data_IF_083385854341
#
_entry.id   IF_083385854341
#
_cell.length_a   1.000
_cell.length_b   1.000
_cell.length_c   1.000
_cell.angle_alpha   90.00
_cell.angle_beta   90.00
_cell.angle_gamma   90.00
#
_symmetry.space_group_name_H-M   'P 1'
#
loop_
_entity.id
_entity.type
_entity.pdbx_description
1 polymer ?
#
# COMPACT_ATOMS: atom_id res chain seq x y z
N UNK A 1 -0.26 6.55 -13.39
CA UNK A 1 -1.51 7.26 -13.76
C UNK A 1 -2.83 6.34 -13.85
N UNK A 2 -3.34 5.63 -14.05
CA UNK A 2 -4.78 4.83 -13.49
C UNK A 2 -4.86 5.57 -11.90
N UNK A 3 -3.82 4.77 -10.71
CA UNK A 3 -3.91 4.97 -9.39
C UNK A 3 -4.68 6.58 -9.65
N UNK A 4 -3.56 7.50 -9.66
CA UNK A 4 -3.58 8.60 -9.25
C UNK A 4 -4.39 9.21 -9.92
N UNK A 5 -5.16 9.21 -11.37
CA UNK A 5 -6.35 9.52 -11.53
C UNK A 5 -7.74 9.18 -10.54
N UNK A 6 -7.62 7.99 -10.43
CA UNK A 6 -8.85 7.18 -8.91
C UNK A 6 -8.37 7.98 -7.94
N UNK A 7 -7.47 8.39 -6.91
CA UNK A 7 -6.98 9.27 -5.95
C UNK A 7 -7.65 10.90 -6.32
N UNK A 8 -7.52 11.47 -7.64
CA UNK A 8 -8.04 12.71 -7.81
C UNK A 8 -9.66 12.46 -8.10
N UNK A 9 -10.09 11.40 -8.35
CA UNK A 9 -11.48 11.18 -8.59
C UNK A 9 -11.86 11.24 -7.41
N UNK A 10 -11.58 10.77 -6.24
CA UNK A 10 -12.29 9.86 -5.25
C UNK A 10 -12.59 11.33 -4.07
N UNK A 11 -11.87 12.26 -4.83
CA UNK A 11 -11.96 13.60 -3.93
C UNK A 11 -13.74 14.22 -4.41
N UNK A 12 -13.99 14.17 -5.46
CA UNK A 12 -14.78 14.69 -6.31
C UNK A 12 -16.43 14.11 -6.27
N UNK A 13 -15.92 12.70 -6.60
CA UNK A 13 -16.72 11.78 -7.06
C UNK A 13 -16.80 10.89 -5.73
N UNK A 14 -18.17 10.58 -4.29
CA UNK A 14 -18.08 9.76 -3.71
C UNK A 14 -18.46 8.34 -4.10
N UNK A 15 -17.22 7.72 -4.48
CA UNK A 15 -17.36 6.45 -4.37
C UNK A 15 -17.08 5.57 -3.52
N UNK A 16 -18.25 6.16 -2.70
CA UNK A 16 -17.78 4.92 -0.88
C UNK A 16 -20.25 4.36 -1.31
N UNK A 17 -20.20 3.35 -0.54
CA UNK A 17 -21.16 2.77 -0.09
C UNK A 17 -22.01 3.58 0.71
N UNK A 18 -23.79 4.08 0.06
CA UNK A 18 -24.20 4.56 0.70
C UNK A 18 -24.42 5.88 -0.12
N UNK A 19 -23.39 6.49 -1.21
CA UNK A 19 -23.34 8.02 -1.64
C UNK A 19 -24.22 8.30 -2.57
N UNK A 20 -25.22 7.18 -3.29
CA UNK A 20 -25.77 7.04 -4.61
C UNK A 20 -24.98 6.85 -5.76
N UNK A 21 -24.00 6.41 -5.61
CA UNK A 21 -22.76 6.54 -6.84
C UNK A 21 -22.50 5.08 -6.78
N UNK A 22 -23.20 3.99 -7.12
CA UNK A 22 -22.36 2.67 -7.16
C UNK A 22 -21.52 2.57 -8.33
N UNK A 23 -20.88 2.11 -8.13
CA UNK A 23 -19.74 1.31 -9.22
C UNK A 23 -19.02 0.45 -8.68
N UNK A 24 -19.36 -0.99 -8.95
CA UNK A 24 -18.79 -2.05 -8.28
C UNK A 24 -17.34 -2.26 -9.11
N UNK A 25 -16.77 -3.06 -8.34
CA UNK A 25 -15.40 -2.81 -8.29
C UNK A 25 -15.09 -5.06 -8.25
N UNK A 26 -14.28 -5.35 -9.25
CA UNK A 26 -14.41 -6.86 -9.26
C UNK A 26 -13.08 -7.26 -9.72
N UNK A 27 -12.28 -7.97 -8.62
CA UNK A 27 -11.05 -8.34 -8.34
C UNK A 27 -10.90 -10.11 -8.40
N UNK A 28 -10.21 -10.42 -8.93
CA UNK A 28 -9.74 -11.94 -8.74
C UNK A 28 -8.29 -11.87 -7.86
N UNK A 29 -8.44 -12.90 -7.08
CA UNK A 29 -7.68 -13.59 -6.35
C UNK A 29 -6.40 -14.08 -7.17
N UNK A 30 -5.30 -13.64 -6.88
CA UNK A 30 -3.46 -14.11 -7.67
C UNK A 30 -2.91 -15.34 -7.20
N UNK A 31 -3.36 -15.93 -6.03
CA UNK A 31 -2.96 -17.21 -5.74
C UNK A 31 -3.75 -18.21 -5.89
N UNK A 32 -4.69 -18.39 -5.86
CA UNK A 32 -5.84 -19.24 -6.03
C UNK A 32 -5.99 -19.27 -7.79
N UNK A 33 -5.73 -20.32 -8.22
CA UNK A 33 -6.25 -20.73 -9.55
C UNK A 33 -7.50 -21.89 -9.33
N UNK A 34 -8.27 -21.49 -10.04
CA UNK A 34 -9.22 -22.28 -9.91
C UNK A 34 -9.13 -23.61 -10.55
N UNK A 35 -9.60 -24.22 -9.58
CA UNK A 35 -9.74 -26.02 -9.73
C UNK A 35 -10.37 -26.55 -11.43
N UNK A 36 -10.17 -27.33 -11.74
CA UNK A 36 -10.97 -27.90 -13.28
C UNK A 36 -12.77 -27.39 -13.18
N UNK A 37 -13.39 -27.45 -11.64
CA UNK A 37 -14.32 -27.49 -11.50
C UNK A 37 -15.23 -25.97 -10.83
N UNK A 38 -13.85 -25.10 -10.36
CA UNK A 38 -13.79 -24.31 -9.77
C UNK A 38 -13.47 -22.92 -10.31
N UNK A 39 -14.27 -21.93 -9.95
CA UNK A 39 -13.85 -20.38 -10.99
C UNK A 39 -12.73 -19.58 -9.32
N UNK A 40 -11.59 -19.10 -9.99
CA UNK A 40 -11.07 -18.61 -9.13
C UNK A 40 -11.85 -17.42 -8.14
N UNK A 41 -11.51 -17.59 -6.78
CA UNK A 41 -11.88 -16.75 -6.30
C UNK A 41 -12.11 -15.33 -6.42
N UNK A 42 -13.33 -14.29 -6.22
CA UNK A 42 -13.24 -13.02 -6.88
C UNK A 42 -14.10 -12.26 -5.54
N UNK A 43 -13.90 -10.99 -5.76
CA UNK A 43 -14.33 -9.93 -4.57
C UNK A 43 -14.78 -8.87 -5.29
N UNK A 44 -15.95 -8.40 -5.02
CA UNK A 44 -16.89 -7.60 -5.56
C UNK A 44 -17.59 -6.55 -4.46
N UNK A 45 -16.88 -5.04 -4.45
CA UNK A 45 -17.12 -4.08 -3.82
C UNK A 45 -17.35 -2.86 -4.27
N UNK A 46 -18.26 -1.97 -3.73
CA UNK A 46 -18.48 -0.86 -4.29
C UNK A 46 -18.32 0.68 -3.69
N UNK A 47 -16.63 0.33 -3.35
CA UNK A 47 -15.67 1.34 -2.91
C UNK A 47 -14.17 1.67 -3.73
N UNK A 48 -14.13 3.10 -4.03
CA UNK A 48 -13.05 3.29 -4.98
C UNK A 48 -11.87 2.98 -4.11
N UNK A 49 -11.81 2.81 -2.94
CA UNK A 49 -10.65 2.94 -1.80
C UNK A 49 -10.34 0.89 -2.12
N UNK A 50 -11.37 -0.13 -2.42
CA UNK A 50 -10.97 -1.01 -2.61
C UNK A 50 -10.55 -0.93 -3.56
N UNK A 51 -10.95 -0.68 -5.45
CA UNK A 51 -10.13 -0.54 -6.46
C UNK A 51 -8.58 -0.13 -6.26
N UNK A 52 -8.30 1.28 -5.55
CA UNK A 52 -7.11 1.61 -5.28
C UNK A 52 -6.13 0.91 -4.90
N UNK A 53 -6.82 0.00 -3.86
CA UNK A 53 -5.97 -1.12 -2.99
C UNK A 53 -5.13 -2.23 -3.74
N UNK A 54 -6.47 -2.37 -4.56
CA UNK A 54 -5.82 -3.67 -5.96
C UNK A 54 -5.35 -2.97 -7.00
N UNK A 55 -5.58 -1.72 -7.72
CA UNK A 55 -4.47 -1.23 -8.41
C UNK A 55 -3.20 -1.29 -7.63
N UNK A 56 -2.92 -0.93 -6.70
CA UNK A 56 -1.55 -0.74 -5.71
C UNK A 56 -0.77 -2.20 -5.58
N UNK A 57 -1.43 -2.96 -5.56
CA UNK A 57 -1.28 -4.47 -5.29
C UNK A 57 -0.44 -4.84 -6.55
N UNK A 58 -1.07 -4.82 -7.76
CA UNK A 58 -0.61 -4.95 -8.71
C UNK A 58 0.56 -3.73 -9.55
N UNK A 59 0.61 -2.51 -8.76
CA UNK A 59 1.74 -1.58 -9.23
C UNK A 59 3.20 -2.39 -8.16
N UNK A 60 2.95 -2.64 -7.01
CA UNK A 60 3.81 -3.59 -6.42
C UNK A 60 4.07 -4.56 -6.65
N UNK A 61 3.45 -5.55 -7.52
CA UNK A 61 3.72 -6.76 -8.53
C UNK A 61 4.39 -6.68 -9.59
N UNK A 62 4.19 -5.67 -9.90
CA UNK A 62 4.81 -5.07 -11.55
C UNK A 62 6.04 -4.47 -11.31
N UNK A 63 6.20 -3.85 -10.66
CA UNK A 63 7.53 -3.32 -9.34
C UNK A 63 8.80 -4.51 -9.76
N UNK A 64 8.17 -5.50 -8.73
CA UNK A 64 9.10 -6.79 -8.31
C UNK A 64 8.80 -7.36 -9.28
N UNK A 65 8.56 -7.86 -10.43
CA UNK A 65 8.90 -8.48 -11.40
C UNK A 65 9.91 -7.69 -12.50
N UNK A 66 9.77 -6.00 -12.60
CA UNK A 66 10.47 -5.17 -13.05
C UNK A 66 12.58 -5.26 -12.03
N UNK A 67 11.86 -5.67 -10.65
CA UNK A 67 13.33 -5.46 -10.47
C UNK A 67 13.76 -7.04 -10.25
N UNK A 68 13.22 -8.31 -10.25
CA UNK A 68 13.38 -9.38 -11.43
C UNK A 68 14.28 -9.46 -12.46
N UNK A 69 13.72 -8.93 -13.76
CA UNK A 69 14.31 -8.74 -14.89
C UNK A 69 15.58 -7.72 -15.07
N UNK A 70 15.77 -6.78 -14.30
CA UNK A 70 17.17 -6.39 -14.20
C UNK A 70 18.08 -7.37 -13.37
N UNK A 71 19.40 -6.46 -15.29
CA UNK A 71 20.63 -7.16 -14.90
C UNK A 71 21.10 -7.28 -13.99
N UNK A 72 21.17 -7.93 -12.86
CA UNK A 72 21.91 -7.88 -11.78
C UNK A 72 23.50 -8.13 -11.66
N UNK A 73 23.71 -8.34 -12.93
CA UNK A 73 25.63 -8.16 -13.44
C UNK A 73 25.71 -6.58 -13.48
N UNK A 74 25.04 -5.76 -13.52
CA UNK A 74 25.76 -4.47 -13.66
C UNK A 74 25.22 -3.76 -12.38
N UNK A 75 26.22 -2.48 -12.34
CA UNK A 75 25.83 -1.57 -11.17
C UNK A 75 24.74 -0.78 -11.16
N UNK A 76 23.60 -0.55 -12.32
CA UNK A 76 22.72 0.20 -12.43
C UNK A 76 21.47 -0.68 -12.11
N UNK A 77 21.82 -2.31 -13.23
CA UNK A 77 20.93 -3.12 -12.95
C UNK A 77 20.76 -3.25 -11.13
N UNK A 78 21.42 -3.40 -10.58
CA UNK A 78 21.58 -3.86 -8.92
C UNK A 78 20.80 -2.50 -8.48
N UNK A 79 21.22 -1.75 -8.55
CA UNK A 79 20.61 -0.34 -8.24
C UNK A 79 18.78 0.02 -8.26
N UNK A 80 18.45 -0.29 -10.02
CA UNK A 80 17.52 -0.36 -10.08
C UNK A 80 16.36 -1.53 -9.51
N UNK A 81 16.75 -3.05 -9.08
CA UNK A 81 16.39 -3.69 -8.83
C UNK A 81 15.91 -3.61 -6.91
N UNK A 82 17.40 -2.65 -6.85
CA UNK A 82 17.42 -2.85 -5.23
C UNK A 82 15.94 -1.64 -5.04
N UNK A 83 15.99 -0.60 -5.66
CA UNK A 83 15.08 -0.07 -5.41
C UNK A 83 13.70 0.09 -5.67
N UNK A 84 13.25 -1.03 -7.06
CA UNK A 84 11.64 -1.56 -7.12
C UNK A 84 11.23 -2.33 -6.14
N UNK A 85 12.31 -3.15 -5.51
CA UNK A 85 12.23 -3.85 -4.17
C UNK A 85 11.59 -3.51 -2.88
N UNK A 86 12.92 -2.08 -2.80
CA UNK A 86 11.93 -0.81 -1.88
C UNK A 86 10.82 -0.55 -1.95
N UNK A 87 10.21 -0.30 -3.02
CA UNK A 87 9.54 0.39 -3.17
C UNK A 87 7.84 -0.48 -2.96
N UNK A 88 7.97 -1.98 -3.93
CA UNK A 88 7.36 -2.80 -3.84
C UNK A 88 6.89 -3.38 -2.65
N UNK A 89 8.19 -2.90 -1.52
CA UNK A 89 7.89 -3.47 0.10
C UNK A 89 7.25 -2.73 1.01
N UNK A 90 7.05 -1.22 0.64
CA UNK A 90 6.90 -0.25 0.74
C UNK A 90 5.07 -0.15 0.43
N UNK A 91 4.56 -0.40 -0.94
CA UNK A 91 3.35 -0.75 -0.98
C UNK A 91 2.47 -1.89 -0.59
N UNK A 92 3.08 -2.71 -0.32
CA UNK A 92 2.79 -4.02 0.21
C UNK A 92 2.51 -3.57 1.79
N UNK A 93 3.54 -3.06 2.12
CA UNK A 93 3.42 -2.48 4.07
C UNK A 93 1.96 -1.76 4.08
N UNK A 94 2.27 -0.64 2.82
CA UNK A 94 0.90 0.40 3.06
C UNK A 94 -0.81 -0.36 3.02
N UNK A 95 -0.62 -1.48 2.07
CA UNK A 95 -2.10 -2.15 2.02
C UNK A 95 -2.12 -2.98 2.94
N UNK A 96 -1.35 -3.89 3.79
CA UNK A 96 -1.46 -4.55 5.04
C UNK A 96 -2.05 -3.66 5.94
N UNK A 97 -1.78 -2.30 6.12
CA UNK A 97 -1.87 -1.32 7.19
C UNK A 97 -3.45 -1.09 6.44
N UNK A 98 -4.17 -0.65 5.60
CA UNK A 98 -5.51 -0.48 5.21
C UNK A 98 -6.52 -0.87 4.73
N UNK A 99 -6.21 -2.64 4.35
CA UNK A 99 -7.02 -3.84 3.72
C UNK A 99 -8.29 -3.82 4.77
N UNK A 100 -7.32 -4.04 6.23
CA UNK A 100 -9.08 -4.62 6.89
C UNK A 100 -9.69 -3.76 6.99
N UNK A 101 -9.53 -2.30 7.41
CA UNK A 101 -10.59 -1.20 7.30
C UNK A 101 -11.59 -1.20 5.63
N UNK A 102 -10.93 -1.45 4.67
CA UNK A 102 -11.49 -1.39 3.16
C UNK A 102 -11.94 -2.86 2.92
N UNK A 103 -12.08 -3.21 3.03
CA UNK A 103 -12.37 -4.63 2.05
C UNK A 103 -13.29 -5.76 3.90
N UNK A 104 -12.57 -5.84 4.64
CA UNK A 104 -13.11 -6.68 6.18
C UNK A 104 -12.27 -7.99 5.90
N UNK A 105 -12.50 -8.46 7.48
CA UNK A 105 -12.41 -9.54 7.18
C UNK A 105 -13.08 -10.77 6.31
N UNK A 106 -14.63 -10.70 6.09
CA UNK A 106 -14.56 -11.64 5.72
C UNK A 106 -15.35 -11.43 3.71
N UNK A 107 -15.00 -10.45 3.68
CA UNK A 107 -14.59 -10.54 2.25
C UNK A 107 -13.26 -10.44 1.31
N UNK A 108 -12.45 -10.49 2.16
CA UNK A 108 -10.79 -10.50 1.87
C UNK A 108 -10.18 -11.41 0.77
N UNK A 109 -9.92 -11.90 -0.38
CA UNK A 109 -9.53 -12.88 -1.39
C UNK A 109 -8.29 -13.20 -0.06
N UNK A 110 -7.67 -14.26 -0.73
CA UNK A 110 -6.37 -14.73 0.12
C UNK A 110 -5.17 -13.95 -0.14
N UNK A 111 -4.96 -13.40 -1.49
CA UNK A 111 -3.79 -12.23 -2.22
C UNK A 111 -3.61 -11.08 -1.02
N UNK A 112 -5.02 -10.31 -0.34
CA UNK A 112 -5.17 -9.66 -0.14
C UNK A 112 -5.03 -9.54 1.81
N UNK A 113 -4.76 -11.08 2.59
CA UNK A 113 -4.26 -11.27 3.74
C UNK A 113 -3.64 -10.13 4.35
N UNK A 114 -3.85 -10.23 5.54
CA UNK A 114 -2.33 -9.47 5.87
C UNK A 114 -1.40 -10.52 6.33
N UNK A 115 -1.23 -11.69 6.43
CA UNK A 115 -0.51 -12.18 6.47
C UNK A 115 0.55 -12.22 5.15
N UNK A 116 -0.83 -12.37 3.81
CA UNK A 116 0.66 -12.90 2.55
C UNK A 116 0.87 -11.30 1.92
N UNK A 117 0.16 -10.15 2.33
CA UNK A 117 0.81 -8.89 2.27
C UNK A 117 2.06 -8.80 2.99
N UNK A 118 2.26 -9.48 4.11
CA UNK A 118 3.41 -8.89 5.62
C UNK A 118 4.40 -10.00 4.73
N UNK A 119 4.12 -11.02 3.88
CA UNK A 119 5.20 -11.93 3.91
C UNK A 119 5.65 -11.18 2.10
N UNK A 120 4.73 -10.92 1.42
CA UNK A 120 5.49 -10.23 0.21
C UNK A 120 5.95 -8.85 0.43
N UNK A 121 5.99 -8.30 1.57
CA UNK A 121 6.81 -7.25 2.05
C UNK A 121 8.14 -7.58 2.58
N UNK A 122 8.32 -8.77 3.26
CA UNK A 122 9.34 -9.63 3.78
C UNK A 122 10.45 -10.11 2.52
N UNK A 123 9.61 -10.58 1.24
CA UNK A 123 10.05 -11.16 0.42
C UNK A 123 11.03 -10.17 -0.31
N UNK A 124 10.35 -8.87 -0.41
CA UNK A 124 10.88 -7.65 -1.18
C UNK A 124 12.17 -7.24 -0.03
N UNK A 125 11.87 -7.24 0.42
CA UNK A 125 13.11 -6.57 1.34
C UNK A 125 14.36 -7.42 1.35
N UNK A 126 14.12 -8.97 1.61
CA UNK A 126 15.16 -9.20 1.44
C UNK A 126 15.89 -9.71 0.30
N UNK A 127 15.19 -9.60 -0.68
CA UNK A 127 15.61 -9.33 -2.48
C UNK A 127 16.18 -7.85 -2.76
N UNK A 128 15.90 -7.10 -2.23
CA UNK A 128 16.37 -5.46 -1.77
C UNK A 128 17.95 -5.64 -1.18
N UNK A 129 17.97 -6.16 -0.23
CA UNK A 129 19.40 -6.14 0.84
C UNK A 129 20.54 -7.05 0.08
N UNK A 130 19.82 -8.14 -1.06
CA UNK A 130 20.63 -8.83 -1.60
C UNK A 130 21.49 -8.24 -2.35
N UNK A 131 20.26 -7.41 -2.98
CA UNK A 131 21.39 -6.54 -4.22
C UNK A 131 22.24 -5.65 -3.39
N UNK A 132 22.13 -4.86 -2.56
CA UNK A 132 23.00 -4.18 -2.00
C UNK A 132 24.31 -4.83 -1.35
N UNK A 133 24.13 -6.19 -0.80
CA UNK A 133 25.22 -7.33 -1.08
C UNK A 133 25.85 -7.76 -2.03
N UNK A 134 25.28 -8.36 -2.95
CA UNK A 134 25.98 -8.25 -4.51
C UNK A 134 26.86 -7.04 -5.30
N UNK A 135 25.94 -5.48 -5.11
CA UNK A 135 27.04 -4.88 -5.39
C UNK A 135 27.68 -4.36 -4.84
N UNK A 136 28.06 -4.87 -3.13
CA UNK A 136 28.83 -4.30 -2.46
C UNK A 136 30.23 -5.54 -2.49
N UNK A 137 29.71 -6.82 -2.75
CA UNK A 137 30.35 -8.12 -3.24
C UNK A 137 31.39 -7.75 -4.85
N UNK A 138 30.79 -6.94 -5.41
CA UNK A 138 31.65 -6.58 -6.52
C UNK A 138 32.51 -5.30 -6.84
N UNK A 139 31.99 -4.49 -6.04
CA UNK A 139 32.77 -3.45 -5.15
C UNK A 139 34.45 -3.65 -5.02
N UNK A 140 35.28 -2.85 -6.02
CA UNK A 140 36.42 -3.20 -5.81
C UNK A 140 37.26 -2.38 -3.80
N UNK A 141 36.46 -1.86 -3.44
CA UNK A 141 36.91 -0.89 -2.28
C UNK A 141 36.06 -1.70 -1.28
N UNK A 142 34.90 -1.90 -1.82
CA UNK A 142 34.45 -2.60 -0.58
C UNK A 142 34.72 -4.59 -0.25
N UNK A 143 35.02 -4.67 -1.49
CA UNK A 143 35.43 -6.46 -1.35
C UNK A 143 36.84 -6.60 -0.77
N UNK A 144 36.89 -5.61 -0.60
CA UNK A 144 38.47 -5.85 0.64
C UNK A 144 38.23 -5.07 1.83
N UNK A 145 37.02 -5.33 1.95
CA UNK A 145 36.06 -5.23 3.55
C UNK A 145 35.35 -6.19 3.97
N UNK A 146 35.94 -7.53 4.50
CA UNK A 146 35.48 -9.10 4.68
C UNK A 146 34.41 -8.75 5.67
N UNK A 147 35.21 -8.36 6.74
CA UNK A 147 34.00 -7.64 8.10
C UNK A 147 32.24 -7.11 7.46
N UNK A 148 32.47 -5.54 6.89
CA UNK A 148 31.51 -5.46 6.16
C UNK A 148 30.89 -6.09 5.16
N UNK A 149 31.39 -6.49 4.93
CA UNK A 149 30.55 -7.69 3.73
C UNK A 149 29.81 -8.75 4.88
N UNK A 150 30.68 -9.15 5.99
CA UNK A 150 30.02 -10.11 6.65
C UNK A 150 28.88 -9.52 7.30
N UNK A 151 28.71 -8.38 8.06
CA UNK A 151 27.61 -7.70 8.40
C UNK A 151 26.26 -7.35 7.28
N UNK A 152 26.25 -7.33 5.91
CA UNK A 152 25.87 -7.18 5.00
C UNK A 152 24.87 -8.39 4.84
N UNK A 153 25.79 -9.66 4.61
CA UNK A 153 25.65 -10.95 4.17
C UNK A 153 24.66 -11.35 5.74
N UNK A 154 24.91 -11.36 6.57
CA UNK A 154 23.96 -11.67 7.63
C UNK A 154 22.72 -11.06 8.23
N UNK A 155 22.46 -9.73 7.45
CA UNK A 155 21.17 -9.09 7.62
C UNK A 155 20.67 -9.37 6.13
N UNK A 156 21.10 -9.88 5.14
CA UNK A 156 20.24 -10.48 4.38
C UNK A 156 19.71 -11.48 4.38
N UNK A 157 20.57 -12.66 5.55
CA UNK A 157 20.21 -13.69 6.11
C UNK A 157 18.96 -13.89 6.88
N UNK A 158 19.01 -13.02 7.59
CA UNK A 158 18.25 -12.80 9.18
C UNK A 158 17.06 -12.15 8.24
N UNK A 159 17.15 -11.01 7.07
CA UNK A 159 15.50 -10.71 5.88
C UNK A 159 14.73 -12.04 5.49
N UNK A 160 15.63 -12.90 4.81
CA UNK A 160 15.10 -14.44 4.33
C UNK A 160 14.90 -15.22 5.51
N UNK A 161 15.23 -15.27 6.27
CA UNK A 161 14.81 -15.54 7.91
C UNK A 161 12.91 -15.58 8.25
N UNK A 162 13.25 -14.24 8.06
CA UNK A 162 11.74 -13.73 8.44
C UNK A 162 11.06 -13.52 7.08
N UNK A 163 11.06 -13.40 6.23
CA UNK A 163 10.51 -13.87 4.79
C UNK A 163 10.38 -15.08 5.09
N UNK A 164 10.95 -15.92 5.23
CA UNK A 164 10.26 -17.47 5.56
C UNK A 164 9.62 -17.76 6.55
N UNK A 165 9.60 -17.48 7.62
CA UNK A 165 8.60 -17.15 8.65
C UNK A 165 7.66 -17.04 8.26
N UNK A 166 7.03 -15.25 7.65
CA UNK A 166 5.83 -15.02 7.11
C UNK A 166 5.35 -15.50 6.27
N UNK A 167 6.12 -16.22 5.62
CA UNK A 167 5.44 -17.43 4.31
C UNK A 167 4.58 -18.22 5.06
N UNK A 168 5.60 -18.95 5.97
CA UNK A 168 4.64 -20.18 6.81
C UNK A 168 3.34 -19.50 7.55
N UNK A 169 3.64 -18.50 8.18
CA UNK A 169 1.97 -17.80 9.22
C UNK A 169 1.09 -17.82 7.70
N UNK A 170 1.59 -17.27 6.50
CA UNK A 170 0.36 -17.29 5.40
C UNK A 170 -0.02 -18.21 4.40
N UNK A 171 0.70 -18.92 4.66
CA UNK A 171 0.49 -20.82 4.09
C UNK A 171 -0.59 -21.57 5.00
N UNK A 172 -1.87 -21.37 5.02
CA UNK A 172 -2.43 -22.65 5.22
C UNK A 172 -3.11 -23.36 3.77
N UNK A 173 -2.58 -23.09 2.50
CA UNK A 173 -3.07 -23.97 1.32
C UNK A 173 -2.98 -23.85 0.28
N UNK A 174 -2.03 -23.25 -0.26
CA UNK A 174 -1.37 -22.60 -1.38
C UNK A 174 0.08 -22.31 -2.04
N UNK A 175 0.17 -22.18 -3.29
CA UNK A 175 1.15 -22.63 -4.17
C UNK A 175 2.25 -21.61 -3.13
N UNK A 176 2.75 -20.87 -1.95
CA UNK A 176 3.76 -20.71 -1.74
C UNK A 176 4.51 -21.28 -1.23
N UNK A 177 4.37 -22.68 -0.92
CA UNK A 177 5.50 -23.72 -0.66
C UNK A 177 6.87 -23.91 -1.64
N UNK A 178 7.01 -23.29 -2.96
CA UNK A 178 8.67 -23.35 -3.21
C UNK A 178 8.91 -21.79 -2.80
N UNK A 179 8.44 -20.75 -3.02
CA UNK A 179 8.83 -18.97 -2.21
C UNK A 179 9.18 -19.52 -0.58
N UNK A 180 8.77 -20.18 0.07
CA UNK A 180 9.10 -20.26 1.16
C UNK A 180 10.60 -21.34 1.38
N UNK A 181 10.43 -22.43 0.48
CA UNK A 181 11.40 -23.26 0.39
C UNK A 181 12.78 -22.51 -0.44
N UNK A 182 12.49 -21.39 -1.35
CA UNK A 182 13.58 -20.32 -1.95
C UNK A 182 14.47 -19.68 -0.29
N UNK A 183 13.22 -18.84 -0.18
CA UNK A 183 13.65 -18.13 0.86
C UNK A 183 14.21 -19.06 2.30
N UNK A 184 14.22 -19.83 2.52
CA UNK A 184 14.51 -20.73 3.59
C UNK A 184 16.52 -21.00 3.25
N UNK A 185 16.32 -21.59 1.71
CA UNK A 185 17.69 -21.33 1.12
C UNK A 185 18.14 -20.69 0.71
N UNK A 186 18.00 -19.55 0.43
CA UNK A 186 18.35 -18.23 1.03
C UNK A 186 19.07 -17.53 1.72
N UNK A 187 18.70 -17.76 2.86
CA UNK A 187 18.73 -17.56 4.83
C UNK A 187 19.92 -18.57 4.83
N UNK A 188 20.07 -19.59 4.55
CA UNK A 188 21.24 -20.61 4.62
C UNK A 188 22.31 -19.69 3.83
N UNK A 189 22.10 -20.02 2.27
CA UNK A 189 23.50 -19.31 1.66
C UNK A 189 24.11 -17.94 1.94
N UNK A 190 23.35 -17.18 2.62
CA UNK A 190 23.61 -15.52 3.22
C UNK A 190 24.51 -15.76 4.74
N UNK A 191 24.14 -16.81 5.65
CA UNK A 191 24.45 -17.12 6.65
C UNK A 191 26.25 -18.06 5.96
N UNK A 192 25.99 -18.46 5.36
CA UNK A 192 27.32 -19.24 4.24
C UNK A 192 28.32 -17.96 4.08
N UNK A 193 27.63 -17.00 3.26
CA UNK A 193 28.65 -16.21 2.62
C UNK A 193 29.01 -15.24 4.32
N UNK A 194 28.27 -14.89 4.96
CA UNK A 194 28.63 -13.94 6.36
C UNK A 194 29.70 -14.93 7.06
N UNK A 195 29.69 -16.01 7.27
CA UNK A 195 30.95 -16.81 8.05
C UNK A 195 32.06 -16.91 7.02
N UNK A 196 31.96 -16.78 5.64
CA UNK A 196 32.88 -16.92 5.09
C UNK A 196 33.58 -15.58 4.65
N UNK A 197 33.15 -14.82 4.81
CA UNK A 197 33.51 -13.23 4.68
C UNK A 197 34.03 -12.74 5.77
N UNK A 198 33.62 -13.50 7.24
CA UNK A 198 34.30 -13.33 8.42
C UNK A 198 35.43 -14.23 8.69
N UNK A 199 35.37 -14.96 7.94
CA UNK A 199 36.46 -15.85 8.16
C UNK A 199 37.81 -15.79 7.28
N UNK A 200 37.71 -15.01 6.46
CA UNK A 200 38.50 -13.76 5.86
C UNK A 200 38.73 -12.80 6.64
N UNK A 201 38.22 -11.89 7.28
CA UNK A 201 38.37 -10.95 8.23
C UNK A 201 39.28 -11.56 9.65
N UNK A 202 39.12 -12.72 9.75
CA UNK A 202 39.57 -13.54 10.87
C UNK A 202 41.30 -13.77 10.78
N UNK A 203 41.27 -14.28 9.14
CA UNK A 203 42.75 -14.85 8.86
C UNK A 203 43.35 -13.37 8.47
N UNK A 204 42.82 -12.14 7.89
CA UNK A 204 43.57 -11.02 7.89
C UNK A 204 44.19 -10.55 9.27
N UNK A 205 43.18 -10.47 10.44
CA UNK A 205 43.81 -10.06 11.58
C UNK A 205 44.61 -11.54 12.75
N UNK A 206 45.13 -11.88 11.63
CA UNK A 206 45.85 -13.79 12.29
C UNK A 206 45.28 -14.14 13.25
N UNK A 207 43.91 -14.49 13.53
CA UNK A 207 43.27 -15.30 13.88
C UNK A 207 42.46 -16.03 13.25
N UNK A 208 43.93 -17.30 12.93
CA UNK A 208 43.79 -18.47 12.72
C UNK A 208 42.60 -19.46 12.74
N UNK A 209 42.86 -19.74 14.18
CA UNK A 209 41.78 -20.77 14.76
C UNK A 209 40.47 -20.09 14.45
N UNK A 210 39.94 -18.96 14.68
CA UNK A 210 38.43 -18.71 14.33
C UNK A 210 38.52 -18.52 12.97
N UNK A 211 39.29 -18.43 12.25
CA UNK A 211 39.15 -18.45 10.73
C UNK A 211 38.65 -20.20 10.27
N UNK A 212 39.30 -20.82 11.18
CA UNK A 212 39.29 -22.74 10.55
C UNK A 212 37.25 -23.06 11.21
N UNK A 213 37.37 -22.20 12.31
CA UNK A 213 36.10 -22.82 13.00
C UNK A 213 34.80 -22.24 12.27
N UNK A 214 34.90 -21.11 11.82
CA UNK A 214 33.75 -20.60 10.68
C UNK A 214 34.13 -20.72 9.60
N UNK A 215 35.07 -21.64 9.02
CA UNK A 215 34.95 -22.62 7.63
C UNK A 215 34.23 -23.67 8.13
N UNK A 216 34.55 -24.25 8.88
CA UNK A 216 34.07 -25.55 9.64
C UNK A 216 32.42 -25.60 9.52
N UNK A 217 32.02 -24.23 10.15
CA UNK A 217 30.92 -24.09 10.27
C UNK A 217 29.96 -23.83 8.94
N UNK A 218 30.89 -23.64 7.71
CA UNK A 218 30.13 -23.31 6.73
C UNK A 218 29.73 -25.21 5.88
N UNK A 219 31.15 -25.84 6.22
CA UNK A 219 30.81 -27.16 6.03
C UNK A 219 29.76 -28.29 6.81
N UNK A 220 29.45 -27.73 7.55
CA UNK A 220 28.63 -28.25 8.54
C UNK A 220 27.32 -28.11 8.19
N UNK A 221 26.29 -26.30 8.44
CA UNK A 221 25.59 -26.27 6.96
C UNK A 221 25.35 -27.07 6.06
N UNK A 222 26.22 -27.11 5.28
CA UNK A 222 26.22 -27.80 3.57
C UNK A 222 25.66 -29.08 4.21
N UNK A 223 26.14 -29.50 4.78
CA UNK A 223 25.84 -31.08 4.93
C UNK A 223 24.62 -31.69 5.86
N UNK A 224 23.80 -30.68 6.38
CA UNK A 224 22.51 -30.21 6.78
C UNK A 224 22.00 -29.99 6.21
N UNK A 225 21.73 -29.01 5.25
CA UNK A 225 20.77 -28.42 4.12
C UNK A 225 20.80 -29.77 3.13
N UNK A 226 21.95 -30.58 2.75
CA UNK A 226 21.92 -31.45 1.29
C UNK A 226 21.31 -32.36 1.73
N UNK A 227 21.68 -32.86 3.09
CA UNK A 227 21.42 -34.88 3.68
C UNK A 227 20.00 -34.90 3.32
N UNK A 228 18.66 -33.77 4.19
CA UNK A 228 17.58 -34.15 4.01
C UNK A 228 16.80 -33.86 2.55
N UNK A 229 17.37 -33.01 1.63
CA UNK A 229 16.84 -32.92 0.24
C UNK A 229 17.52 -33.95 -0.41
N UNK A 230 18.45 -34.24 -0.84
CA UNK A 230 19.30 -35.47 -1.22
C UNK A 230 18.08 -36.75 -1.19
N UNK A 231 17.98 -36.96 -0.10
CA UNK A 231 16.80 -38.06 0.44
C UNK A 231 15.52 -37.67 -0.03
N UNK A 232 15.22 -36.84 -0.46
CA UNK A 232 13.89 -36.55 -0.54
C UNK A 232 13.59 -36.48 -2.37
N UNK A 233 14.77 -36.29 -2.89
CA UNK A 233 15.04 -36.42 -4.61
C UNK A 233 15.39 -37.85 -4.75
N UNK A 234 16.22 -38.48 -4.25
CA UNK A 234 16.35 -40.25 -4.38
C UNK A 234 15.98 -40.70 -3.70
N UNK A 235 14.58 -41.22 -3.44
CA UNK A 235 13.96 -42.31 -3.07
C UNK A 235 13.99 -43.55 -3.24
N UNK A 236 14.96 -43.52 -5.01
CA UNK A 236 16.24 -44.91 -5.22
C UNK A 236 17.17 -44.63 -5.80
N UNK A 237 18.10 -45.31 -4.83
CA UNK A 237 19.63 -45.00 -5.75
C UNK A 237 20.68 -44.27 -4.81
N UNK A 238 21.50 -45.22 -4.11
CA UNK A 238 22.34 -45.10 -2.95
C UNK A 238 23.56 -44.82 -3.24
N UNK A 239 24.00 -44.64 -4.75
CA UNK A 239 24.99 -44.86 -5.36
C UNK A 239 26.31 -43.35 -5.95
N UNK A 240 25.03 -42.04 -6.43
CA UNK A 240 25.87 -40.90 -7.13
C UNK A 240 25.67 -39.79 -6.10
N UNK A 241 26.43 -39.80 -5.44
CA UNK A 241 27.11 -38.49 -5.02
C UNK A 241 28.36 -38.28 -5.33
N UNK A 242 29.06 -38.91 -6.26
CA UNK A 242 30.63 -38.97 -6.30
C UNK A 242 31.04 -38.71 -7.86
N UNK A 243 29.41 -38.73 -8.49
CA UNK A 243 30.62 -38.53 -9.70
C UNK A 243 28.86 -38.25 -10.41
N UNK A 244 28.80 -36.90 -10.22
CA UNK A 244 27.96 -36.32 -11.48
C UNK A 244 28.14 -35.69 -12.44
N UNK A 245 27.67 -36.02 -13.77
CA UNK A 245 28.09 -35.77 -14.78
C UNK A 245 26.82 -34.62 -15.80
N UNK A 246 27.52 -33.46 -15.96
CA UNK A 246 26.74 -32.78 -16.75
C UNK A 246 25.38 -33.26 -18.15
N UNK A 247 25.41 -33.97 -18.30
CA UNK A 247 24.51 -34.46 -19.74
C UNK A 247 22.91 -34.77 -19.58
N UNK A 248 23.21 -35.17 -17.96
CA UNK A 248 21.94 -36.42 -17.91
C UNK A 248 20.81 -34.62 -17.43
N UNK A 249 21.13 -33.79 -17.45
CA UNK A 249 20.73 -32.44 -16.67
C UNK A 249 19.55 -32.00 -18.10
N UNK A 250 20.02 -31.90 -19.35
CA UNK A 250 19.27 -31.44 -19.92
C UNK A 250 17.64 -32.07 -20.10
N UNK A 251 17.63 -33.02 -19.78
CA UNK A 251 16.42 -34.28 -19.87
C UNK A 251 15.21 -34.26 -19.15
N UNK A 252 15.88 -33.18 -17.82
CA UNK A 252 15.01 -33.02 -16.78
C UNK A 252 14.10 -31.81 -16.56
N UNK A 253 14.97 -30.97 -16.91
CA UNK A 253 14.25 -29.31 -16.94
C UNK A 253 12.78 -29.39 -17.05
N UNK A 254 11.49 -28.80 -16.28
CA UNK A 254 10.32 -28.48 -16.75
C UNK A 254 9.10 -28.70 -15.92
N UNK A 255 9.60 -28.39 -14.85
CA UNK A 255 8.53 -28.05 -12.97
C UNK A 255 8.83 -27.50 -12.23
N UNK A 256 7.99 -27.08 -11.33
CA UNK A 256 7.64 -26.01 -10.09
C UNK A 256 9.58 -26.47 -9.07
N UNK A 257 10.02 -27.78 -9.25
CA UNK A 257 10.82 -29.01 -8.32
C UNK A 257 12.21 -28.05 -8.82
N UNK A 258 12.54 -27.20 -9.99
CA UNK A 258 14.05 -26.72 -10.31
C UNK A 258 14.10 -25.87 -9.75
N UNK A 259 13.36 -24.73 -8.92
CA UNK A 259 13.72 -23.64 -8.42
C UNK A 259 15.17 -23.97 -7.24
N UNK A 260 14.45 -25.28 -6.07
CA UNK A 260 15.32 -25.26 -5.32
C UNK A 260 16.73 -26.31 -5.56
N UNK A 261 16.59 -26.76 -6.85
CA UNK A 261 17.46 -27.54 -7.42
C UNK A 261 18.58 -26.70 -7.63
N UNK A 262 18.48 -25.41 -8.77
CA UNK A 262 19.33 -24.50 -9.20
C UNK A 262 19.90 -24.03 -8.14
N UNK A 263 19.10 -23.51 -6.81
CA UNK A 263 19.99 -22.82 -5.90
C UNK A 263 20.33 -23.72 -5.16
N UNK A 264 20.50 -25.01 -4.83
CA UNK A 264 21.28 -25.87 -4.11
C UNK A 264 22.98 -26.71 -5.16
N UNK A 265 22.40 -26.41 -6.11
CA UNK A 265 23.47 -26.11 -7.49
C UNK A 265 24.66 -24.91 -6.95
N UNK A 266 23.75 -24.32 -6.71
CA UNK A 266 24.88 -22.77 -6.65
C UNK A 266 25.75 -22.65 -5.25
N UNK A 267 24.70 -23.08 -4.54
CA UNK A 267 25.31 -23.79 -2.67
C UNK A 267 26.20 -24.45 -3.01
N UNK A 268 26.16 -25.48 -3.82
CA UNK A 268 27.35 -26.61 -3.71
C UNK A 268 28.20 -26.06 -4.56
N UNK A 269 28.26 -25.19 -5.89
CA UNK A 269 29.83 -24.99 -6.32
C UNK A 269 29.96 -23.51 -5.69
N UNK A 270 29.79 -22.78 -4.86
CA UNK A 270 29.96 -21.85 -3.80
C UNK A 270 31.38 -22.76 -2.64
N UNK A 271 30.35 -23.80 -2.48
CA UNK A 271 31.19 -25.02 -1.34
C UNK A 271 32.12 -25.58 -1.55
N UNK A 272 32.06 -26.32 -2.93
CA UNK A 272 33.35 -26.90 -3.15
C UNK A 272 33.70 -26.24 -3.73
N UNK A 273 34.21 -25.20 -4.54
CA UNK A 273 34.85 -24.08 -5.12
C UNK A 273 35.58 -23.10 -4.44
N UNK A 274 35.16 -23.11 -3.21
CA UNK A 274 35.32 -22.00 -2.28
C UNK A 274 35.44 -22.11 -0.85
N UNK A 275 34.61 -22.68 -0.34
CA UNK A 275 34.79 -22.84 1.38
C UNK A 275 35.87 -24.29 1.34
N UNK A 276 35.11 -25.17 0.59
CA UNK A 276 36.28 -26.81 1.45
C UNK A 276 38.08 -26.02 0.89
N UNK A 277 38.18 -25.71 -0.51
CA UNK A 277 39.74 -25.03 -0.24
C UNK A 277 40.29 -24.52 0.68
N UNK A 278 39.56 -23.69 1.03
CA UNK A 278 39.88 -22.59 1.67
C UNK A 278 39.81 -23.20 3.52
N UNK A 279 39.11 -24.09 3.89
CA UNK A 279 39.28 -24.98 4.97
C UNK A 279 40.48 -25.72 4.84
N UNK A 280 40.53 -26.52 3.81
CA UNK A 280 41.94 -27.34 3.87
C UNK A 280 43.21 -26.58 3.26
N UNK A 281 43.54 -25.53 2.92
CA UNK A 281 44.11 -24.68 3.19
C UNK A 281 44.90 -23.83 4.57
N UNK A 282 43.45 -23.50 5.23
CA UNK A 282 43.64 -22.67 6.61
C UNK A 282 44.29 -23.86 7.93
N UNK A 283 43.74 -25.11 7.49
CA UNK A 283 44.32 -26.14 8.42
C UNK A 283 45.88 -26.69 7.84
N UNK A 284 45.77 -26.78 7.12
CA UNK A 284 47.27 -27.11 6.54
C UNK A 284 47.99 -26.24 6.86
N UNK A 285 48.03 -24.93 6.86
CA UNK A 285 49.29 -23.78 7.46
C UNK A 285 49.04 -23.66 9.04
N UNK A 286 47.87 -23.91 9.90
CA UNK A 286 47.55 -23.63 10.97
C UNK A 286 48.29 -24.82 11.42
N UNK A 287 48.55 -25.91 11.15
CA UNK A 287 48.97 -27.70 11.54
C UNK A 287 50.92 -27.51 11.54
N UNK A 288 51.37 -27.12 10.25
CA UNK A 288 52.66 -26.49 9.91
C UNK A 288 53.27 -25.04 10.49
N UNK A 289 52.42 -24.40 10.67
CA UNK A 289 52.97 -23.03 10.62
C UNK A 289 52.35 -22.06 12.34
N UNK A 290 51.10 -21.89 12.47
CA UNK A 290 50.77 -21.33 13.08
C UNK A 290 50.11 -21.60 14.88
N UNK A 291 50.21 -23.30 14.66
CA UNK A 291 49.27 -23.96 15.61
C UNK A 291 48.74 -23.18 16.52
N UNK A 292 47.23 -22.42 16.05
CA UNK A 292 46.44 -21.51 16.73
C UNK A 292 45.21 -22.38 16.97
N UNK A 293 44.89 -22.03 18.49
CA UNK A 293 43.96 -23.19 19.21
C UNK A 293 42.59 -22.56 18.55
N UNK A 294 41.82 -23.76 17.40
CA UNK A 294 40.57 -23.56 17.17
C UNK A 294 39.59 -23.56 18.46
N UNK A 295 38.63 -22.60 18.11
CA UNK A 295 37.47 -22.55 18.79
C UNK A 295 36.45 -23.09 18.96
N UNK A 296 35.89 -23.99 19.83
CA UNK A 296 34.42 -24.25 19.25
C UNK A 296 33.37 -23.76 18.70
N UNK A 297 32.65 -24.18 17.78
CA UNK A 297 31.38 -23.28 17.12
C UNK A 297 30.62 -22.24 17.70
N UNK A 298 30.32 -23.09 19.02
CA UNK A 298 29.40 -22.08 19.87
C UNK A 298 30.58 -20.95 20.63
N UNK A 299 31.74 -21.11 20.80
CA UNK A 299 32.24 -19.79 21.32
C UNK A 299 32.47 -18.56 20.18
N UNK A 300 32.65 -18.66 19.07
CA UNK A 300 32.70 -18.24 17.63
C UNK A 300 32.06 -16.82 18.04
N UNK A 301 32.19 -15.99 17.89
CA UNK A 301 31.85 -14.41 18.12
C UNK A 301 30.61 -14.44 17.45
N UNK A 302 29.36 -13.99 17.44
CA UNK A 302 28.00 -13.68 16.95
C UNK A 302 28.53 -12.15 15.93
N UNK A 303 28.40 -12.78 14.38
CA UNK A 303 28.21 -11.90 13.17
C UNK A 303 27.09 -10.46 13.09
N UNK A 304 27.88 -9.18 13.42
CA UNK A 304 27.17 -8.27 13.42
C UNK A 304 26.18 -8.45 12.27
N UNK A 305 25.05 -7.67 12.71
CA UNK A 305 23.72 -6.79 10.92
C UNK A 305 24.16 -5.56 10.50
N UNK A 306 23.89 -5.58 9.43
CA UNK A 306 24.15 -4.03 8.63
C UNK A 306 22.61 -3.73 7.86
N UNK A 307 21.41 -3.26 8.19
CA UNK A 307 20.34 -2.99 7.73
C UNK A 307 20.62 -2.02 6.55
N UNK A 308 20.94 -2.12 5.20
CA UNK A 308 21.00 -1.13 4.06
C UNK A 308 19.75 -0.99 3.68
N UNK A 309 18.59 -1.95 3.41
CA UNK A 309 17.43 -1.93 2.58
C UNK A 309 16.10 -1.89 3.34
N UNK A 310 15.25 -0.72 3.29
CA UNK A 310 14.22 -0.27 3.78
C UNK A 310 13.36 -0.29 2.79
N UNK A 311 11.68 -0.74 3.82
CA UNK A 311 10.99 -0.80 2.86
C UNK A 311 10.46 0.73 2.79
N UNK A 312 9.90 1.17 1.28
CA UNK A 312 9.91 2.52 1.24
C UNK A 312 8.83 3.27 1.59
N UNK A 313 8.26 3.96 2.26
CA UNK A 313 7.02 4.25 2.86
C UNK A 313 5.96 4.86 2.20
N UNK A 314 5.16 3.93 1.46
CA UNK A 314 4.13 4.81 0.34
C UNK A 314 3.52 6.20 0.99
N UNK A 315 3.68 7.08 -0.14
CA UNK A 315 3.92 8.60 -0.35
C UNK A 315 2.04 8.72 -0.53
N UNK A 316 0.98 8.45 0.03
CA UNK A 316 -0.50 8.92 -0.57
C UNK A 316 -0.86 10.63 -0.73
N UNK A 317 0.20 11.41 -0.47
CA UNK A 317 0.15 12.58 -0.93
C UNK A 317 1.06 12.75 -2.20
N UNK A 318 1.91 12.15 -3.01
CA UNK A 318 2.62 12.24 -3.90
C UNK A 318 2.01 11.29 -5.19
N UNK A 319 2.35 11.73 -6.63
CA UNK A 319 1.66 11.04 -7.78
C UNK A 319 2.72 10.11 -8.16
N UNK A 320 2.46 8.77 -8.37
CA UNK A 320 3.21 7.74 -8.45
C UNK A 320 3.57 7.98 -10.15
N UNK A 321 3.21 8.68 -10.96
CA UNK A 321 3.59 9.12 -12.54
C UNK A 321 4.32 10.35 -12.38
N UNK A 322 5.15 10.20 -13.17
CA UNK A 322 6.27 11.44 -13.16
C UNK A 322 5.68 12.67 -14.39
N UNK A 323 4.45 12.38 -15.04
CA UNK A 323 3.84 13.39 -15.42
C UNK A 323 1.88 13.47 -15.62
N UNK A 324 1.48 13.42 -14.60
CA UNK A 324 -0.15 13.21 -14.07
C UNK A 324 -0.42 14.23 -14.56
N UNK A 325 -1.45 14.72 -14.99
CA UNK A 325 -2.60 15.80 -15.55
C UNK A 325 -3.79 14.91 -15.05
N UNK A 326 -4.53 15.77 -14.16
CA UNK A 326 -6.26 15.63 -13.34
C UNK A 326 -6.66 15.80 -14.55
N UNK A 327 -7.64 14.84 -14.73
CA UNK A 327 -8.59 14.57 -15.98
C UNK A 327 -10.13 15.31 -15.95
N UNK A 328 -10.55 15.68 -14.36
CA UNK A 328 -11.23 16.18 -13.54
C UNK A 328 -10.74 17.48 -12.82
N UNK A 329 -9.40 18.04 -13.23
CA UNK A 329 -9.27 19.62 -12.65
C UNK A 329 -10.50 20.53 -12.45
N UNK A 330 -10.99 20.83 -13.54
CA UNK A 330 -11.87 21.99 -13.50
C UNK A 330 -13.18 21.74 -12.69
N UNK A 331 -13.04 20.02 -12.37
CA UNK A 331 -14.92 19.78 -11.31
C UNK A 331 -14.11 20.37 -10.16
N UNK A 332 -15.14 21.17 -9.19
CA UNK A 332 -15.00 21.18 -8.35
C UNK A 332 -15.27 20.06 -7.20
N UNK A 333 -14.53 19.92 -5.94
CA UNK A 333 -14.58 19.08 -5.01
C UNK A 333 -16.42 18.57 -4.64
N UNK A 334 -17.05 17.96 -3.44
CA UNK A 334 -18.02 17.61 -3.43
C UNK A 334 -18.10 17.98 -2.18
N UNK A 335 -17.08 18.18 -1.19
CA UNK A 335 -17.04 18.87 -0.12
C UNK A 335 -16.95 20.62 -0.06
N UNK A 336 -16.95 20.79 -1.23
CA UNK A 336 -16.85 22.23 -1.58
C UNK A 336 -18.76 22.59 -1.92
N UNK A 337 -19.18 22.25 -2.57
CA UNK A 337 -20.65 21.98 -3.12
C UNK A 337 -21.58 21.96 -1.81
N UNK A 338 -21.39 20.93 -0.83
CA UNK A 338 -21.63 20.78 0.41
C UNK A 338 -21.69 21.97 1.04
N UNK A 339 -20.50 22.37 1.15
CA UNK A 339 -20.19 23.91 1.81
C UNK A 339 -20.55 24.80 1.54
N UNK A 340 -20.79 24.66 0.66
CA UNK A 340 -21.63 26.17 -0.16
C UNK A 340 -23.25 26.34 -0.13
N UNK A 341 -23.72 24.91 -0.49
CA UNK A 341 -25.20 24.55 0.38
C UNK A 341 -25.64 25.24 1.25
N UNK A 342 -24.45 24.40 2.38
CA UNK A 342 -25.01 24.80 3.90
C UNK A 342 -24.70 26.51 4.26
N UNK A 343 -23.64 26.96 3.64
CA UNK A 343 -23.59 28.35 3.75
C UNK A 343 -25.03 29.39 3.73
N UNK A 344 -25.41 28.72 1.80
CA UNK A 344 -26.55 29.24 1.01
C UNK A 344 -27.73 29.24 2.12
N UNK A 345 -28.17 28.05 2.97
CA UNK A 345 -29.11 28.08 3.77
C UNK A 345 -28.65 28.65 4.73
N UNK A 346 -27.43 28.77 5.74
CA UNK A 346 -27.30 29.58 6.54
C UNK A 346 -27.42 31.25 6.28
N UNK A 347 -27.09 31.82 5.24
CA UNK A 347 -27.36 33.13 4.48
C UNK A 347 -28.47 33.45 4.45
N UNK A 348 -29.84 32.50 4.06
CA UNK A 348 -31.14 32.50 3.60
C UNK A 348 -31.52 32.56 5.19
N UNK A 349 -31.68 31.89 6.06
CA UNK A 349 -32.19 31.61 7.61
C UNK A 349 -32.16 33.21 8.47
N UNK A 350 -30.53 33.64 7.94
CA UNK A 350 -29.99 34.85 9.24
C UNK A 350 -31.19 36.01 8.43
N UNK A 351 -31.07 36.23 6.84
CA UNK A 351 -31.79 37.15 6.25
C UNK A 351 -32.87 37.08 6.32
N UNK A 352 -34.01 36.13 6.47
CA UNK A 352 -35.56 35.59 6.39
C UNK A 352 -35.93 35.92 8.12
N UNK A 353 -34.81 36.34 9.03
CA UNK A 353 -35.29 35.88 10.41
C UNK A 353 -35.33 37.56 10.46
N UNK A 354 -33.96 38.51 10.01
CA UNK A 354 -34.23 39.57 10.29
C UNK A 354 -35.28 40.50 9.38
N UNK A 355 -35.48 39.57 8.33
CA UNK A 355 -36.89 40.35 7.44
C UNK A 355 -37.83 40.00 8.40
N UNK A 356 -38.34 38.89 8.90
CA UNK A 356 -39.75 38.78 9.85
C UNK A 356 -39.58 39.48 11.19
N UNK A 357 -38.27 39.77 11.93
CA UNK A 357 -38.00 41.03 13.21
C UNK A 357 -38.49 42.12 12.83
N UNK A 358 -38.12 42.25 11.54
CA UNK A 358 -38.81 43.82 10.61
C UNK A 358 -40.38 44.30 10.47
N UNK A 359 -40.51 42.85 10.04
CA UNK A 359 -42.32 42.92 9.85
C UNK A 359 -42.77 42.85 11.32
N UNK A 360 -42.49 42.32 11.92
CA UNK A 360 -43.04 42.09 13.71
C UNK A 360 -43.01 43.49 13.86
N UNK A 361 -42.18 44.08 13.94
CA UNK A 361 -41.92 45.31 15.06
C UNK A 361 -42.38 46.13 14.04
N UNK A 362 -42.20 46.47 12.84
CA UNK A 362 -43.29 47.22 12.05
C UNK A 362 -44.71 47.47 12.53
N UNK A 363 -45.02 46.17 12.40
CA UNK A 363 -46.46 46.01 13.05
C UNK A 363 -47.09 46.02 14.16
N UNK A 364 -46.14 45.68 15.38
CA UNK A 364 -46.26 46.04 16.69
C UNK A 364 -46.28 47.61 16.83
N UNK A 365 -45.62 48.73 15.68
CA UNK A 365 -45.34 49.88 16.01
C UNK A 365 -46.45 50.32 15.75
N UNK A 366 -46.75 49.97 13.93
CA UNK A 366 -48.32 50.04 13.22
C UNK A 366 -49.79 50.25 14.06
N UNK A 367 -49.49 48.95 15.30
CA UNK A 367 -50.42 48.82 16.15
C UNK A 367 -50.41 49.55 17.01
N UNK A 368 -49.32 49.79 17.84
CA UNK A 368 -49.72 50.97 19.02
C UNK A 368 -50.10 52.05 18.68
N UNK A 369 -49.35 52.97 17.31
CA UNK A 369 -49.70 54.12 16.66
C UNK A 369 -51.25 54.04 16.60
N UNK A 370 -51.67 53.03 16.22
CA UNK A 370 -53.07 53.06 15.95
C UNK A 370 -54.16 52.90 17.02
N UNK A 371 -53.46 52.65 18.23
CA UNK A 371 -54.30 52.49 19.48
C UNK A 371 -54.26 53.72 20.11
N UNK A 372 -53.48 54.19 19.86
CA UNK A 372 -53.00 55.47 20.62
C UNK A 372 -53.66 56.82 19.44
N UNK A 373 -54.12 56.59 18.35
CA UNK A 373 -54.51 57.61 17.52
C UNK A 373 -53.63 58.32 16.75
N UNK A 374 -52.55 57.75 16.91
CA UNK A 374 -51.28 58.34 16.70
C UNK A 374 -51.00 57.96 14.83
N UNK A 375 -50.84 59.09 14.39
CA UNK A 375 -50.48 60.55 14.20
C UNK A 375 -51.57 61.28 14.82
N UNK A 376 -52.85 60.73 13.93
CA UNK A 376 -54.12 61.70 13.85
C UNK A 376 -54.34 62.62 15.43
N UNK A 377 -54.53 61.90 16.13
CA UNK A 377 -54.80 62.48 17.74
C UNK A 377 -53.73 64.09 17.60
N UNK A 378 -52.60 63.91 17.52
CA UNK A 378 -52.08 65.38 17.19
C UNK A 378 -51.92 66.46 16.03
N UNK A 379 -52.62 65.96 15.06
CA UNK A 379 -53.04 66.85 13.83
C UNK A 379 -54.25 67.04 14.06
N UNK A 380 -55.10 66.58 14.84
CA UNK A 380 -56.59 66.94 14.64
C UNK A 380 -56.47 68.16 15.87
N UNK A 381 -56.65 69.04 15.47
CA UNK A 381 -56.25 69.87 16.48
C UNK A 381 -57.25 71.34 16.15
N UNK A 382 -58.99 70.94 15.12
CA UNK A 382 -59.63 71.49 15.46
C UNK A 382 -60.89 70.87 14.99
N UNK A 383 -60.60 69.55 15.39
CA UNK A 383 -61.94 68.63 15.27
C UNK A 383 -63.15 68.69 13.88
N UNK A 384 -62.43 69.45 13.29
CA UNK A 384 -63.67 69.42 11.78
C UNK A 384 -62.81 69.01 10.62
N UNK A 385 -61.46 69.18 10.05
CA UNK A 385 -61.33 68.76 9.64
C UNK A 385 -60.24 67.37 9.16
N UNK A 386 -60.16 66.55 8.68
CA UNK A 386 -59.30 64.87 8.63
C UNK A 386 -57.85 65.20 8.41
N UNK A 387 -57.40 64.30 9.52
CA UNK A 387 -55.85 64.57 9.40
C UNK A 387 -54.93 64.21 8.34
N UNK A 388 -54.11 64.73 8.62
CA UNK A 388 -53.12 64.90 7.18
C UNK A 388 -52.56 63.38 6.91
N UNK A 389 -51.75 62.92 8.06
CA UNK A 389 -51.40 61.54 7.84
C UNK A 389 -52.51 60.53 7.37
N UNK A 390 -53.99 60.73 7.57
CA UNK A 390 -54.83 59.94 6.81
C UNK A 390 -55.29 60.43 5.37
N UNK A 391 -54.69 61.16 4.84
CA UNK A 391 -55.23 62.01 3.71
C UNK A 391 -54.17 61.65 2.80
N UNK A 392 -52.66 61.06 3.43
CA UNK A 392 -51.51 60.57 2.92
C UNK A 392 -51.69 59.41 2.59
N UNK A 393 -51.82 58.77 3.39
CA UNK A 393 -52.42 57.48 2.90
C UNK A 393 -53.53 56.90 2.39
N UNK A 394 -54.82 57.39 2.49
CA UNK A 394 -55.90 57.41 1.48
C UNK A 394 -55.19 57.56 -0.31
N UNK A 395 -54.15 58.78 -0.06
CA UNK A 395 -53.42 59.15 -1.52
C UNK A 395 -53.08 57.66 -2.13
N UNK A 396 -51.81 57.33 -1.32
CA UNK A 396 -50.97 56.19 -1.20
C UNK A 396 -51.48 54.92 -1.98
N UNK A 397 -52.93 54.50 -1.43
CA UNK A 397 -54.00 53.60 -1.45
C UNK A 397 -54.69 53.70 -2.83
N UNK A 398 -55.07 54.84 -3.05
CA UNK A 398 -55.95 55.30 -4.43
C UNK A 398 -54.56 55.23 -5.74
N UNK A 399 -53.58 56.00 -5.32
CA UNK A 399 -52.65 55.34 -6.27
C UNK A 399 -51.98 54.01 -6.83
N UNK A 400 -52.31 53.10 -6.00
CA UNK A 400 -52.21 51.61 -6.29
C UNK A 400 -53.11 51.33 -7.09
N UNK A 401 -54.30 52.03 -7.23
CA UNK A 401 -55.98 51.68 -7.87
C UNK A 401 -56.89 51.51 -6.95
N UNK A 402 -56.48 51.50 -5.56
CA UNK A 402 -57.48 51.38 -4.82
C UNK A 402 -57.82 49.55 -4.28
N UNK A 403 -59.13 49.53 -4.42
CA UNK A 403 -59.53 48.02 -3.84
C UNK A 403 -59.70 47.66 -5.15
N UNK A 404 -59.49 47.75 -6.51
CA UNK A 404 -59.87 46.83 -7.36
C UNK A 404 -58.42 45.87 -7.54
N UNK A 405 -56.89 46.26 -7.59
CA UNK A 405 -55.80 44.81 -7.60
C UNK A 405 -56.30 43.73 -6.72
N UNK A 406 -56.84 44.30 -5.17
CA UNK A 406 -56.94 42.98 -4.28
C UNK A 406 -58.37 42.22 -4.35
N UNK A 407 -59.28 42.92 -5.27
CA UNK A 407 -59.96 42.07 -6.23
C UNK A 407 -59.82 41.27 -6.95
N UNK A 408 -58.83 41.79 -7.29
CA UNK A 408 -58.03 40.96 -9.12
C UNK A 408 -57.38 39.71 -8.32
N UNK A 409 -56.33 39.64 -7.59
CA UNK A 409 -55.76 38.91 -6.48
C UNK A 409 -56.51 37.72 -6.07
N UNK A 410 -57.64 38.30 -5.65
CA UNK A 410 -58.34 37.35 -5.25
C UNK A 410 -59.53 36.43 -6.19
N UNK A 411 -59.69 36.98 -7.32
CA UNK A 411 -60.08 36.43 -8.24
C UNK A 411 -59.43 35.00 -9.01
N UNK A 412 -58.15 35.81 -9.23
CA UNK A 412 -57.16 34.82 -9.66
C UNK A 412 -56.35 34.18 -8.82
N UNK A 413 -56.09 33.82 -7.45
CA UNK A 413 -56.09 33.25 -6.61
C UNK A 413 -56.88 31.26 -6.75
N UNK A 414 -57.72 31.34 -7.16
CA UNK A 414 -58.27 29.82 -7.36
C UNK A 414 -57.63 29.30 -8.74
N UNK A 415 -58.21 30.33 -9.72
CA UNK A 415 -57.65 29.91 -10.99
C UNK A 415 -56.16 29.45 -10.87
N UNK A 416 -55.37 30.29 -10.44
CA UNK A 416 -54.15 29.53 -9.99
C UNK A 416 -53.67 28.38 -9.20
N UNK A 417 -54.84 28.01 -8.52
CA UNK A 417 -54.60 26.94 -7.78
C UNK A 417 -55.00 25.66 -8.39
N UNK A 418 -56.17 25.83 -9.14
CA UNK A 418 -56.36 24.67 -10.04
C UNK A 418 -55.85 24.57 -11.08
N UNK A 419 -54.91 25.54 -11.60
CA UNK A 419 -53.82 24.88 -12.54
C UNK A 419 -53.24 24.38 -12.16
N UNK A 420 -52.65 24.78 -11.08
CA UNK A 420 -51.17 23.59 -10.59
C UNK A 420 -51.93 21.97 -10.22
N UNK A 421 -53.07 22.04 -9.88
CA UNK A 421 -53.55 20.86 -9.23
C UNK A 421 -54.08 20.00 -10.91
N UNK A 422 -54.75 20.77 -11.83
CA UNK A 422 -54.39 20.40 -13.08
C UNK A 422 -52.90 19.83 -13.80
N UNK A 423 -51.67 20.19 -13.40
CA UNK A 423 -50.24 20.30 -13.81
C UNK A 423 -50.20 18.84 -13.25
N UNK A 424 -50.17 18.80 -11.83
CA UNK A 424 -50.28 18.33 -10.83
C UNK A 424 -51.07 16.59 -11.02
N UNK A 425 -51.98 16.73 -11.61
CA UNK A 425 -52.65 14.96 -12.30
C UNK A 425 -52.67 14.96 -13.57
N UNK A 426 -52.49 16.00 -14.46
CA UNK A 426 -51.63 15.29 -15.92
C UNK A 426 -50.21 15.06 -16.02
N UNK A 427 -49.55 15.06 -14.90
CA UNK A 427 -48.00 14.61 -14.91
C UNK A 427 -47.88 13.62 -14.13
#
# INVERSE_FOLDING_TARGET
RYHDQLVAGSRKFPFCEGSGVHVCFTWKDSLQKGKFLSSTPKTSISDGDFERLCVLYNIAALMSQIGSEANLQTDDGLKTAAKYFQESAGIFSYIKEKVLSVVGNNQSTTDLTVEVLNAYSCVMLGQAQECFYDKASSDPALNKKPEVLAKVAMQTSHLYSEAAKALVEADSSYSLGAVQSLCSAKKELFQCYAQHQQAKAANADKRFGEAIARYRVICGCFIQMIEPSARSLYKNSSELLVNFNGKQFCEIIGSEKDVNILYFQFVSVFIKGRATPAVLAAEKDNNFIYNDIIPKASSVPVIGKAPIAKAKAFNKNENLSMKFTDLFSSLVPLAVHNAVEAYSARRKELVDREIERIRELNNLINGVMSSFNLPAALEDMSGSDLPQSIIDKSRVVIDKGGVVPIDQLLQILPESLDRNQQILTEA
#
